data_IF_856863197831
#
_entry.id   IF_856863197831
#
_cell.length_a   1.000
_cell.length_b   1.000
_cell.length_c   1.000
_cell.angle_alpha   90.00
_cell.angle_beta   90.00
_cell.angle_gamma   90.00
#
_symmetry.space_group_name_H-M   'P 1'
#
loop_
_entity.id
_entity.type
_entity.pdbx_description
1 polymer ?
#
# COMPACT_ATOMS: atom_id res chain seq x y z
N UNK A 1 -18.92 7.94 -1.13
CA UNK A 1 -17.68 7.58 -1.32
C UNK A 1 -16.87 6.12 -0.85
N UNK A 2 -17.02 5.14 -1.86
CA UNK A 2 -17.07 3.69 -2.08
C UNK A 2 -15.84 3.31 -0.82
N UNK A 3 -15.93 2.47 0.33
CA UNK A 3 -14.78 2.15 0.61
C UNK A 3 -14.81 0.68 0.20
N UNK A 4 -13.93 0.35 -0.05
CA UNK A 4 -13.55 -1.15 -0.78
C UNK A 4 -13.33 -1.86 0.58
N UNK A 5 -13.73 -3.46 0.79
CA UNK A 5 -13.69 -4.20 1.62
C UNK A 5 -12.31 -4.39 2.21
N UNK A 6 -11.84 -3.96 2.99
CA UNK A 6 -10.79 -4.00 3.71
C UNK A 6 -10.46 -4.62 4.92
N UNK A 7 -11.60 -4.57 5.53
CA UNK A 7 -12.09 -5.11 6.62
C UNK A 7 -12.76 -6.88 6.69
N UNK A 8 -12.20 -7.52 6.63
CA UNK A 8 -11.69 -8.97 6.88
C UNK A 8 -11.93 -9.26 8.11
N UNK A 9 -12.56 -10.06 9.29
CA UNK A 9 -13.36 -10.35 10.29
C UNK A 9 -13.57 -11.44 10.83
N UNK A 10 -13.15 -12.49 11.18
CA UNK A 10 -13.28 -13.90 11.30
C UNK A 10 -14.70 -13.62 11.99
N UNK A 11 -15.84 -12.95 12.15
CA UNK A 11 -16.52 -12.47 12.99
C UNK A 11 -17.38 -11.84 12.33
N UNK A 12 -18.50 -12.69 11.42
CA UNK A 12 -18.86 -11.86 10.23
C UNK A 12 -20.18 -11.49 11.17
N UNK A 13 -20.87 -11.49 12.05
CA UNK A 13 -21.79 -10.23 12.74
C UNK A 13 -21.36 -9.06 13.06
N UNK A 14 -19.76 -9.29 13.53
CA UNK A 14 -18.96 -8.25 13.97
C UNK A 14 -18.67 -7.52 12.68
N UNK A 15 -18.23 -7.98 11.25
CA UNK A 15 -18.47 -7.30 10.08
C UNK A 15 -19.86 -6.40 9.69
N UNK A 16 -20.99 -7.18 9.68
CA UNK A 16 -21.87 -6.82 9.04
C UNK A 16 -22.13 -6.10 9.70
N UNK A 17 -22.34 -5.87 11.48
CA UNK A 17 -22.83 -4.45 11.85
C UNK A 17 -21.67 -3.14 12.34
N UNK A 18 -20.69 -3.63 11.79
CA UNK A 18 -19.79 -2.28 11.59
C UNK A 18 -20.25 -1.83 10.27
N UNK A 19 -19.95 -2.94 9.19
CA UNK A 19 -20.31 -2.23 7.79
C UNK A 19 -21.88 -1.10 7.91
N UNK A 20 -22.88 -1.84 8.42
CA UNK A 20 -24.20 -0.91 8.43
C UNK A 20 -23.85 0.36 9.39
N UNK A 21 -22.90 0.55 10.40
CA UNK A 21 -22.87 1.16 11.18
C UNK A 21 -22.08 2.47 10.44
N UNK A 22 -21.00 2.03 9.21
CA UNK A 22 -20.86 2.77 8.78
C UNK A 22 -21.50 3.93 7.43
N UNK A 23 -22.10 2.57 7.16
CA UNK A 23 -22.75 3.07 5.65
C UNK A 23 -24.02 3.96 5.86
N UNK A 24 -24.69 4.30 7.34
CA UNK A 24 -25.19 4.94 8.06
C UNK A 24 -25.02 6.44 8.22
N UNK A 25 -23.06 6.64 8.55
CA UNK A 25 -22.89 7.73 8.52
C UNK A 25 -22.20 8.14 7.43
N UNK A 26 -21.73 7.41 6.54
CA UNK A 26 -21.13 7.59 5.71
C UNK A 26 -21.61 7.42 4.06
N UNK A 27 -21.98 8.46 3.06
CA UNK A 27 -23.00 7.68 2.08
C UNK A 27 -21.99 6.76 1.07
N UNK A 28 -22.27 5.35 1.49
CA UNK A 28 -20.73 4.17 1.27
C UNK A 28 -21.88 3.30 0.42
N UNK A 29 -21.15 2.61 -0.14
CA UNK A 29 -22.05 1.89 -1.03
C UNK A 29 -20.95 0.52 -1.17
N UNK A 30 -21.17 -0.93 -0.58
CA UNK A 30 -20.47 -1.88 -0.67
C UNK A 30 -20.00 -2.48 -2.07
N UNK A 31 -18.37 -2.16 -2.47
CA UNK A 31 -18.13 -2.51 -3.62
C UNK A 31 -17.58 -3.64 -4.01
N UNK A 32 -17.62 -4.62 -3.12
CA UNK A 32 -17.09 -5.96 -2.64
C UNK A 32 -15.81 -5.94 -2.37
N UNK A 33 -14.51 -6.61 -3.30
CA UNK A 33 -13.03 -6.86 -2.93
C UNK A 33 -12.14 -5.70 -3.10
N UNK A 34 -11.80 -5.02 -2.01
CA UNK A 34 -10.07 -4.05 -2.60
C UNK A 34 -9.87 -4.82 -3.89
N UNK A 35 -10.25 -3.89 -5.04
CA UNK A 35 -9.27 -4.15 -6.33
C UNK A 35 -8.09 -3.12 -6.79
N UNK A 36 -8.59 -2.31 -6.75
CA UNK A 36 -8.06 -0.51 -6.92
C UNK A 36 -8.08 0.37 -5.58
N UNK A 37 -7.13 0.91 -5.12
CA UNK A 37 -7.47 1.81 -4.35
C UNK A 37 -5.71 2.96 -4.45
N UNK A 38 -6.30 4.46 -4.76
CA UNK A 38 -4.95 5.15 -4.87
C UNK A 38 -4.05 4.70 -5.68
N UNK A 39 -4.37 4.12 -6.53
CA UNK A 39 -3.37 3.60 -7.83
C UNK A 39 -2.98 2.54 -7.24
N UNK A 40 -3.24 1.52 -6.41
CA UNK A 40 -2.76 0.54 -5.76
C UNK A 40 -3.68 -0.32 -6.29
N UNK A 41 -3.25 -1.23 -6.84
CA UNK A 41 -3.78 -2.83 -7.77
C UNK A 41 -3.80 -3.90 -6.12
N UNK A 42 -4.94 -4.42 -5.86
CA UNK A 42 -4.60 -5.18 -4.32
C UNK A 42 -5.26 -6.42 -4.78
N UNK A 43 -4.60 -7.25 -4.64
CA UNK A 43 -5.33 -8.92 -4.82
C UNK A 43 -4.97 -9.43 -3.50
N UNK A 44 -6.39 -9.61 -3.02
CA UNK A 44 -6.53 -10.73 -1.97
C UNK A 44 -6.73 -11.93 -2.22
N UNK A 45 -6.12 -13.09 -1.39
CA UNK A 45 -6.47 -14.61 -1.30
C UNK A 45 -7.26 -14.71 -0.13
N UNK A 46 -8.20 -15.03 -0.44
CA UNK A 46 -9.46 -15.78 0.33
C UNK A 46 -8.99 -16.68 1.38
N UNK A 47 -8.34 -17.01 0.96
CA UNK A 47 -7.88 -19.14 1.13
C UNK A 47 -6.96 -18.74 2.42
N UNK A 48 -5.82 -17.83 2.34
CA UNK A 48 -4.33 -17.77 2.94
C UNK A 48 -4.60 -16.08 3.72
N UNK A 49 -5.68 -15.54 3.21
CA UNK A 49 -5.72 -13.94 3.97
C UNK A 49 -4.35 -13.20 3.38
N UNK A 50 -3.94 -13.57 2.89
CA UNK A 50 -2.84 -12.99 2.16
C UNK A 50 -3.02 -11.62 1.39
N UNK A 51 -2.59 -10.63 0.96
CA UNK A 51 -2.57 -9.30 0.89
C UNK A 51 -1.40 -8.79 -0.20
N UNK A 52 -1.58 -8.81 -1.65
CA UNK A 52 -0.48 -8.49 -2.37
C UNK A 52 -0.95 -7.25 -2.87
N UNK A 53 0.40 -6.32 -3.07
CA UNK A 53 -0.33 -5.11 -3.74
C UNK A 53 0.88 -5.06 -4.77
N UNK A 54 0.49 -4.02 -5.96
CA UNK A 54 0.93 -3.53 -6.91
C UNK A 54 0.85 -2.66 -7.19
N UNK A 55 1.74 -1.73 -8.14
CA UNK A 55 1.31 -0.44 -8.73
C UNK A 55 1.92 -0.06 -9.94
N UNK A 56 1.91 -1.11 -11.12
CA UNK A 56 2.48 -1.15 -11.80
C UNK A 56 1.70 0.06 -12.83
N UNK A 57 0.65 -0.07 -13.21
CA UNK A 57 -0.25 0.79 -13.66
C UNK A 57 0.31 2.47 -13.07
N UNK A 58 -0.12 2.56 -12.16
CA UNK A 58 0.34 4.01 -11.20
C UNK A 58 1.53 4.61 -11.59
N UNK A 59 2.28 3.49 -11.55
CA UNK A 59 3.78 3.76 -12.25
C UNK A 59 3.79 4.08 -13.45
N UNK A 60 3.33 3.53 -14.33
CA UNK A 60 3.08 3.84 -16.31
C UNK A 60 2.50 5.61 -15.87
N UNK A 61 1.79 5.40 -15.71
CA UNK A 61 0.60 6.45 -15.69
C UNK A 61 1.66 7.90 -14.95
N UNK A 62 2.07 7.53 -14.14
CA UNK A 62 3.12 8.79 -13.36
C UNK A 62 4.11 9.11 -14.54
N UNK A 63 5.01 8.01 -15.00
CA UNK A 63 6.14 8.24 -15.95
C UNK A 63 5.49 9.01 -17.39
N UNK A 64 3.86 8.09 -17.79
CA UNK A 64 3.22 9.25 -19.05
C UNK A 64 2.76 10.82 -18.57
N UNK A 65 2.51 11.28 -17.68
CA UNK A 65 2.44 12.32 -16.93
C UNK A 65 3.46 13.42 -17.09
N UNK A 66 4.32 12.78 -16.39
CA UNK A 66 6.13 13.85 -17.17
C UNK A 66 6.45 13.74 -18.31
N UNK A 67 6.53 12.72 -18.90
CA UNK A 67 7.24 12.48 -19.94
C UNK A 67 8.12 11.78 -19.88
N UNK A 68 8.29 11.04 -19.13
CA UNK A 68 9.32 10.23 -18.71
C UNK A 68 9.49 8.98 -19.14
N UNK A 69 8.81 8.14 -20.01
CA UNK A 69 8.61 6.79 -20.51
C UNK A 69 10.11 6.13 -20.76
N UNK A 70 11.15 7.27 -21.05
CA UNK A 70 12.22 6.62 -22.20
C UNK A 70 13.17 6.97 -20.76
N UNK A 71 13.10 7.36 -19.50
CA UNK A 71 13.80 7.58 -19.04
C UNK A 71 14.78 6.50 -18.34
N UNK A 72 15.99 7.03 -18.35
CA UNK A 72 16.79 5.79 -17.90
C UNK A 72 16.43 4.86 -15.93
N UNK A 73 15.94 3.81 -16.54
CA UNK A 73 15.57 2.92 -15.14
C UNK A 73 16.77 2.61 -14.28
N UNK A 74 16.38 2.94 -12.99
CA UNK A 74 17.18 2.46 -11.79
C UNK A 74 16.68 1.30 -11.86
N UNK A 75 17.93 0.52 -11.77
CA UNK A 75 17.92 -1.64 -10.79
C UNK A 75 16.95 -1.53 -9.62
N UNK A 76 17.00 -0.78 -8.65
CA UNK A 76 16.32 -0.51 -7.27
C UNK A 76 15.57 0.57 -6.95
N UNK A 77 14.28 0.65 -7.14
CA UNK A 77 13.28 2.45 -7.25
C UNK A 77 13.26 2.31 -5.79
N UNK A 78 12.89 1.06 -5.11
CA UNK A 78 12.57 0.23 -3.62
C UNK A 78 13.65 -0.48 -2.98
N UNK A 79 13.57 -0.47 -1.85
CA UNK A 79 14.64 -0.66 -1.28
C UNK A 79 14.45 -2.64 -0.83
N UNK A 80 14.57 -3.61 -1.51
CA UNK A 80 13.94 -5.00 -1.07
C UNK A 80 14.52 -5.33 0.33
N UNK A 81 15.78 -4.49 0.84
CA UNK A 81 15.44 -4.87 2.40
C UNK A 81 14.41 -4.27 3.15
N UNK A 82 13.83 -2.90 2.62
CA UNK A 82 13.03 -2.40 3.83
C UNK A 82 11.70 -3.45 4.43
N UNK A 83 12.25 -4.09 5.32
CA UNK A 83 10.76 -4.60 6.47
C UNK A 83 10.35 -3.49 7.05
N UNK A 84 8.71 -4.02 6.07
CA UNK A 84 7.85 -2.62 7.19
C UNK A 84 7.07 -3.26 8.43
N UNK A 85 7.40 -3.20 9.36
CA UNK A 85 6.96 -3.13 10.86
C UNK A 85 6.12 -2.36 11.74
N UNK A 86 5.57 -2.82 12.36
CA UNK A 86 4.09 -1.95 13.29
C UNK A 86 4.90 -0.42 13.89
N UNK A 87 6.21 -0.69 14.37
CA UNK A 87 6.93 0.49 14.42
C UNK A 87 7.06 1.52 13.93
N UNK A 88 7.16 1.55 12.55
CA UNK A 88 7.22 2.29 11.30
C UNK A 88 5.99 3.13 10.89
N UNK A 89 4.53 2.72 11.65
CA UNK A 89 3.34 3.61 11.79
C UNK A 89 3.58 4.60 12.28
N UNK A 90 2.54 5.69 11.99
CA UNK A 90 2.79 6.99 12.93
C UNK A 90 2.36 6.99 14.56
N UNK A 91 3.40 7.21 14.92
CA UNK A 91 3.61 7.29 16.44
C UNK A 91 4.85 6.17 17.33
N UNK A 92 5.26 5.45 16.29
CA UNK A 92 6.87 5.19 16.76
C UNK A 92 7.44 6.04 15.94
N UNK A 93 8.93 6.72 17.16
CA UNK A 93 10.22 7.50 16.45
C UNK A 93 10.94 6.26 15.07
N UNK A 94 10.95 6.17 13.94
CA UNK A 94 11.12 5.35 12.87
C UNK A 94 12.76 5.67 12.46
N UNK A 95 13.39 6.88 13.30
CA UNK A 95 14.84 7.26 12.93
C UNK A 95 15.63 6.36 13.88
N UNK A 96 14.92 5.99 15.52
CA UNK A 96 15.68 5.65 16.26
C UNK A 96 16.25 4.12 16.26
N UNK A 97 15.44 3.49 15.54
CA UNK A 97 15.43 1.87 15.66
C UNK A 97 15.98 1.18 14.86
N UNK A 98 16.48 2.09 13.79
CA UNK A 98 17.12 1.68 12.22
C UNK A 98 18.71 1.84 12.68
N UNK A 99 19.15 0.94 12.69
CA UNK A 99 20.87 0.93 13.02
C UNK A 99 21.13 1.79 11.29
N UNK A 100 21.96 2.95 11.67
CA UNK A 100 22.82 4.01 10.85
C UNK A 100 23.55 3.25 9.40
N UNK A 101 23.90 1.95 10.00
CA UNK A 101 24.45 0.87 8.87
C UNK A 101 23.00 0.84 7.68
N UNK A 102 22.29 0.38 8.16
CA UNK A 102 21.11 0.38 7.17
C UNK A 102 20.44 1.58 6.91
N UNK A 103 20.83 2.70 6.87
CA UNK A 103 20.67 3.85 5.51
C UNK A 103 20.98 3.53 4.56
N UNK A 104 20.46 3.72 3.19
CA UNK A 104 20.44 3.36 2.15
C UNK A 104 21.81 4.39 1.56
N UNK A 105 22.92 3.71 1.17
CA UNK A 105 24.31 4.15 0.56
C UNK A 105 23.62 5.48 0.16
N UNK A 106 24.10 6.86 0.26
CA UNK A 106 24.35 7.71 -0.53
C UNK A 106 25.05 7.78 -1.78
N UNK A 107 24.86 8.13 -2.75
CA UNK A 107 25.25 7.66 -4.54
C UNK A 107 26.50 8.32 -4.44
N UNK A 108 27.19 7.12 -4.48
CA UNK A 108 28.70 7.39 -5.03
C UNK A 108 28.47 7.79 -6.91
N UNK A 109 28.16 9.13 -6.82
CA UNK A 109 28.67 9.98 -8.29
C UNK A 109 29.49 9.00 -9.03
N UNK A 110 29.62 7.94 -9.74
CA UNK A 110 30.72 7.83 -10.83
C UNK A 110 30.08 8.31 -12.15
N UNK A 111 31.00 9.12 -12.76
CA UNK A 111 30.79 10.03 -14.10
C UNK A 111 31.68 9.24 -15.29
#
# INVERSE_FOLDING_TARGET
MPILRLLDNNNDELLKSTKEALSVRFEMTDMGQLKYFLGMEIDQDPRTGNVSVRQTKFAKDILEKFSMEMSNPVKTPQDPGLKLTKAMCEGGDPWHTVPVSRYPNRLTRTG
#
